data_IF_058810410549
#
_entry.id   IF_058810410549
#
_cell.length_a   1.000
_cell.length_b   1.000
_cell.length_c   1.000
_cell.angle_alpha   90.00
_cell.angle_beta   90.00
_cell.angle_gamma   90.00
#
_symmetry.space_group_name_H-M   'P 1'
#
loop_
_entity.id
_entity.type
_entity.pdbx_description
1 polymer ?
#
# COMPACT_ATOMS: atom_id res chain seq x y z
N UNK A 1 23.01 -6.44 14.21
CA UNK A 1 21.95 -5.76 15.02
C UNK A 1 20.66 -5.62 13.89
N UNK A 2 19.94 -6.48 13.78
CA UNK A 2 19.00 -7.00 13.26
C UNK A 2 17.49 -6.35 13.08
N UNK A 3 17.63 -5.28 12.28
CA UNK A 3 16.25 -4.46 11.91
C UNK A 3 15.32 -5.30 11.67
N UNK A 4 14.36 -5.85 12.43
CA UNK A 4 13.14 -6.42 11.74
C UNK A 4 12.46 -5.06 11.80
N UNK A 5 12.76 -5.02 10.09
CA UNK A 5 11.63 -4.52 9.22
C UNK A 5 10.21 -4.86 9.43
N UNK A 6 9.41 -4.13 9.79
CA UNK A 6 7.81 -4.84 10.03
C UNK A 6 7.52 -4.90 8.79
N UNK A 7 7.86 -5.65 7.51
CA UNK A 7 7.07 -5.68 6.47
C UNK A 7 5.53 -6.21 6.57
N UNK A 8 4.50 -5.14 6.81
CA UNK A 8 3.14 -5.96 6.50
C UNK A 8 2.56 -6.43 5.36
N UNK A 9 2.00 -7.72 4.82
CA UNK A 9 1.38 -7.71 3.74
C UNK A 9 0.37 -6.68 3.54
N UNK A 10 0.14 -6.10 2.61
CA UNK A 10 -1.14 -5.49 2.29
C UNK A 10 -1.26 -5.81 1.12
N UNK A 11 -2.82 -6.09 1.08
CA UNK A 11 -3.49 -6.00 -0.31
C UNK A 11 -4.16 -4.35 -0.77
N UNK A 12 -3.64 -4.45 -2.17
CA UNK A 12 -3.98 -3.22 -2.93
C UNK A 12 -5.00 -3.52 -3.95
N UNK A 13 -5.73 -2.57 -3.99
CA UNK A 13 -7.34 -2.85 -5.01
C UNK A 13 -7.10 -1.71 -6.28
N UNK A 14 -7.28 -2.09 -7.34
CA UNK A 14 -7.21 -0.27 -8.19
C UNK A 14 -8.19 -1.34 -9.23
N UNK A 15 -9.29 -0.62 -10.13
CA UNK A 15 -9.60 -1.44 -11.46
C UNK A 15 -8.84 -1.95 -12.74
N UNK A 16 -7.32 -0.68 -12.55
CA UNK A 16 -6.33 -1.07 -13.66
C UNK A 16 -5.34 -2.12 -13.89
N UNK A 17 -5.31 -2.61 -11.90
CA UNK A 17 -4.07 -3.46 -11.97
C UNK A 17 -5.29 -4.60 -11.36
N UNK A 18 -6.70 -4.92 -10.92
CA UNK A 18 -6.86 -5.75 -10.07
C UNK A 18 -6.95 -5.82 -8.86
N UNK A 19 -6.33 -7.01 -8.12
CA UNK A 19 -5.58 -7.03 -6.73
C UNK A 19 -4.33 -7.37 -7.37
N UNK A 20 -3.64 -7.09 -6.19
CA UNK A 20 -1.58 -7.05 -6.27
C UNK A 20 -1.93 -6.92 -4.22
N UNK A 21 -0.64 -8.66 -3.97
CA UNK A 21 -0.42 -7.75 -2.76
C UNK A 21 1.00 -7.50 -2.47
N UNK A 22 1.45 -7.00 -1.64
CA UNK A 22 2.83 -5.94 -1.43
C UNK A 22 2.91 -6.12 0.35
N UNK A 23 4.40 -5.42 -0.03
CA UNK A 23 4.68 -5.26 1.15
C UNK A 23 4.92 -3.72 1.78
N UNK A 24 4.38 -3.46 2.85
CA UNK A 24 4.33 -2.06 3.71
C UNK A 24 6.39 -1.59 3.70
N UNK A 25 6.75 -0.42 3.72
CA UNK A 25 7.73 -0.31 3.74
C UNK A 25 8.29 0.65 4.89
N UNK A 26 7.50 1.30 4.45
CA UNK A 26 7.08 2.42 5.82
C UNK A 26 5.58 3.09 6.10
N UNK A 27 5.70 3.13 7.35
CA UNK A 27 4.12 3.67 7.68
C UNK A 27 4.42 4.91 9.05
N UNK A 28 3.75 5.85 8.35
CA UNK A 28 3.65 6.70 8.70
C UNK A 28 2.05 7.38 9.52
N UNK A 29 1.93 8.17 10.12
CA UNK A 29 0.48 9.08 10.67
C UNK A 29 -0.71 9.32 8.97
N UNK A 30 -0.08 9.55 8.41
CA UNK A 30 -0.59 10.48 7.02
C UNK A 30 -0.45 9.53 5.63
N UNK A 31 0.08 8.22 5.38
CA UNK A 31 0.54 7.48 4.36
C UNK A 31 1.08 6.33 4.76
N UNK A 32 1.70 5.47 3.82
CA UNK A 32 2.17 3.96 3.81
C UNK A 32 3.09 3.97 2.56
N UNK A 33 4.47 3.84 2.20
CA UNK A 33 4.97 3.26 1.21
C UNK A 33 4.89 1.63 0.77
N UNK A 34 4.42 1.36 -0.55
CA UNK A 34 3.76 0.19 -0.03
C UNK A 34 5.06 -0.37 -1.72
N UNK A 35 5.96 -1.94 -1.07
CA UNK A 35 6.61 -2.62 -2.60
C UNK A 35 5.80 -3.42 -3.39
N UNK A 36 5.52 -3.73 -4.41
CA UNK A 36 5.49 -4.76 -5.49
C UNK A 36 5.46 -3.87 -7.08
N UNK A 37 6.14 -4.72 -7.88
CA UNK A 37 6.53 -3.78 -9.46
C UNK A 37 5.70 -3.57 -9.83
N UNK A 38 4.28 -4.35 -9.97
CA UNK A 38 3.09 -4.27 -10.72
C UNK A 38 2.49 -3.11 -9.77
N UNK A 39 2.92 -2.45 -9.00
CA UNK A 39 1.90 -1.05 -8.54
C UNK A 39 2.85 -0.17 -9.21
N UNK A 40 3.83 -0.24 -9.99
CA UNK A 40 4.79 1.15 -10.38
C UNK A 40 3.31 1.19 -11.81
N UNK A 41 2.61 0.66 -11.93
CA UNK A 41 1.70 0.71 -13.19
C UNK A 41 0.58 2.36 -13.00
N UNK A 42 0.17 2.46 -11.42
CA UNK A 42 -0.76 3.05 -11.39
C UNK A 42 -0.54 4.70 -11.22
N UNK A 43 -1.06 5.57 -11.74
CA UNK A 43 -0.24 6.96 -12.24
C UNK A 43 -0.75 7.39 -10.68
N UNK A 44 0.14 8.59 -10.49
CA UNK A 44 -0.53 9.63 -9.00
C UNK A 44 -1.29 10.06 -9.61
N UNK A 45 -1.81 10.44 -7.87
CA UNK A 45 -3.62 10.74 -7.74
C UNK A 45 -4.48 9.61 -8.20
N UNK A 46 -3.86 8.18 -8.60
CA UNK A 46 -5.14 7.38 -8.15
C UNK A 46 -5.91 7.10 -6.83
N UNK A 47 -6.87 6.58 -6.93
CA UNK A 47 -7.37 6.28 -5.43
C UNK A 47 -7.10 4.61 -5.73
N UNK A 48 -6.91 4.20 -4.72
CA UNK A 48 -6.90 2.51 -4.39
C UNK A 48 -7.43 2.08 -3.11
N UNK A 49 -7.70 1.12 -3.02
CA UNK A 49 -7.75 0.53 -1.41
C UNK A 49 -6.75 -0.44 -1.08
N UNK A 50 -6.55 -0.13 0.39
CA UNK A 50 -5.67 -1.20 1.13
C UNK A 50 -6.53 -1.76 1.99
N UNK A 51 -5.48 -3.11 2.02
CA UNK A 51 -6.30 -3.72 3.78
C UNK A 51 -4.75 -4.78 3.94
N UNK A 52 -4.80 -4.21 5.34
CA UNK A 52 -3.62 -5.10 6.03
C UNK A 52 -4.09 -6.82 6.02
N UNK A 53 -2.92 -7.92 5.69
CA UNK A 53 -3.00 -9.12 5.50
C UNK A 53 -2.87 -9.98 7.07
N UNK A 54 -3.17 -11.10 7.10
CA UNK A 54 -2.10 -12.06 8.18
C UNK A 54 -2.62 -11.82 9.46
N UNK A 55 -3.99 -10.65 9.40
CA UNK A 55 -4.69 -10.32 10.67
C UNK A 55 -4.86 -11.39 11.57
N UNK A 56 -6.03 -11.69 12.88
CA UNK A 56 -6.53 -12.71 13.24
C UNK A 56 -8.06 -12.35 13.09
N UNK A 57 -8.14 -11.11 12.44
CA UNK A 57 -9.12 -10.71 12.26
C UNK A 57 -9.44 -9.71 10.66
N UNK A 58 -9.98 -9.57 10.01
CA UNK A 58 -10.10 -9.09 8.81
C UNK A 58 -9.63 -7.36 9.14
N UNK A 59 -8.46 -6.86 8.19
CA UNK A 59 -8.41 -5.03 8.44
C UNK A 59 -9.41 -4.91 7.88
N UNK A 60 -9.80 -3.67 8.48
CA UNK A 60 -10.69 -2.32 7.52
C UNK A 60 -9.70 -2.01 6.15
N UNK A 61 -10.93 -2.10 5.41
CA UNK A 61 -10.09 -1.40 3.82
C UNK A 61 -10.25 0.03 3.97
N UNK A 62 -8.39 0.39 3.63
CA UNK A 62 -8.72 2.22 3.77
C UNK A 62 -8.34 2.38 2.56
N UNK A 63 -9.07 3.90 1.86
CA UNK A 63 -8.72 4.83 0.74
C UNK A 63 -7.88 5.25 1.16
N UNK A 64 -7.05 5.07 -0.38
CA UNK A 64 -5.63 6.01 -0.45
C UNK A 64 -5.39 6.78 -1.42
N UNK A 65 -4.68 7.54 -1.82
CA UNK A 65 -4.05 7.80 -2.97
C UNK A 65 -2.90 8.00 -3.31
N UNK A 66 -2.23 7.56 -4.27
CA UNK A 66 -1.10 7.55 -5.17
C UNK A 66 -0.24 8.75 -5.03
N UNK A 67 0.40 9.33 -4.00
CA UNK A 67 1.09 10.67 -4.10
C UNK A 67 2.33 10.39 -4.57
N UNK A 68 3.20 9.11 -4.84
CA UNK A 68 4.18 8.99 -5.00
C UNK A 68 4.65 7.61 -6.23
N UNK A 69 5.14 7.32 -7.37
CA UNK A 69 5.50 5.81 -7.68
C UNK A 69 7.23 6.03 -8.18
N UNK A 70 7.81 4.79 -8.05
CA UNK A 70 9.28 4.83 -8.63
C UNK A 70 9.28 3.64 -8.80
N UNK A 71 10.42 2.88 -8.74
CA UNK A 71 10.57 1.42 -9.46
C UNK A 71 10.74 0.26 -8.67
N UNK A 72 10.53 0.35 -7.26
CA UNK A 72 10.29 -0.07 -6.38
C UNK A 72 9.01 -0.04 -5.53
N UNK A 73 7.94 0.68 -5.77
CA UNK A 73 6.72 0.85 -5.48
C UNK A 73 5.69 1.92 -5.41
N UNK A 74 4.96 2.32 -4.41
CA UNK A 74 4.53 3.30 -4.52
C UNK A 74 4.05 4.16 -2.89
N UNK A 75 4.12 5.77 -3.33
CA UNK A 75 4.18 6.22 -1.66
C UNK A 75 2.63 6.28 -2.07
N UNK A 76 1.49 5.95 -0.61
CA UNK A 76 0.44 6.25 -0.29
C UNK A 76 -0.08 7.08 0.82
N UNK A 77 -0.92 8.17 0.48
CA UNK A 77 -1.72 9.18 1.01
C UNK A 77 -2.85 8.62 1.69
N UNK A 78 -3.36 8.40 3.34
CA UNK A 78 -4.58 8.37 3.69
C UNK A 78 -5.34 9.61 3.33
N UNK A 79 -6.88 9.12 2.74
CA UNK A 79 -7.76 10.20 2.41
C UNK A 79 -9.05 10.51 3.10
N UNK A 80 -9.74 9.12 4.12
CA UNK A 80 -10.55 9.01 4.42
C UNK A 80 -10.59 8.42 6.38
N UNK A 81 -9.21 8.80 6.64
CA UNK A 81 -9.27 8.40 8.06
C UNK A 81 -10.09 9.11 9.08
#
# INVERSE_FOLDING_TARGET
MSENKNYLRIKIQHPSIGECLGHTRNLSSQGVYVQHPGLSRLPTGAVVYGQVQDLPVAAPRIRMEVIRVDAEGIGLRFIDL
#
